data_IF_918874459275
#
_entry.id   IF_918874459275
#
_cell.length_a   1.000
_cell.length_b   1.000
_cell.length_c   1.000
_cell.angle_alpha   90.00
_cell.angle_beta   90.00
_cell.angle_gamma   90.00
#
_symmetry.space_group_name_H-M   'P 1'
#
loop_
_entity.id
_entity.type
_entity.pdbx_description
1 polymer ?
#
# COMPACT_ATOMS: atom_id res chain seq x y z
N UNK A 1 9.70 31.50 10.73
CA UNK A 1 9.72 30.32 10.82
C UNK A 1 8.99 29.13 10.57
N UNK A 2 8.78 28.83 9.03
CA UNK A 2 7.96 27.74 9.04
C UNK A 2 7.87 26.19 10.20
N UNK A 3 7.13 26.12 11.27
CA UNK A 3 6.83 24.74 11.73
C UNK A 3 7.14 23.72 11.04
N UNK A 4 8.46 23.37 11.13
CA UNK A 4 8.55 21.74 10.18
C UNK A 4 7.35 20.87 10.88
N UNK A 5 6.49 20.62 10.18
CA UNK A 5 5.46 19.53 10.43
C UNK A 5 6.07 18.51 10.82
N UNK A 6 5.73 17.45 12.27
CA UNK A 6 6.66 16.25 12.19
C UNK A 6 5.98 15.23 11.22
N UNK A 7 7.38 14.21 10.17
CA UNK A 7 6.59 13.41 9.35
C UNK A 7 5.46 12.29 9.94
N UNK A 8 5.02 11.67 9.23
CA UNK A 8 3.82 10.92 9.48
C UNK A 8 4.97 9.93 10.04
N UNK A 9 6.09 9.26 9.18
CA UNK A 9 6.91 8.34 10.10
C UNK A 9 7.99 8.30 10.33
N UNK A 10 8.88 8.42 11.25
CA UNK A 10 10.77 8.25 10.93
C UNK A 10 10.84 6.41 11.85
N UNK A 11 11.50 6.16 11.25
CA UNK A 11 12.33 4.79 11.75
C UNK A 11 13.29 4.84 11.80
N UNK A 12 13.90 4.70 12.98
CA UNK A 12 16.04 4.42 13.46
C UNK A 12 16.46 3.60 14.05
N UNK A 13 17.47 2.76 13.33
CA UNK A 13 17.69 1.40 13.59
C UNK A 13 16.65 0.10 14.17
N UNK A 14 15.42 0.25 13.60
CA UNK A 14 14.32 -1.09 13.30
C UNK A 14 15.23 -2.48 12.83
N UNK A 15 15.14 -3.06 14.12
CA UNK A 15 15.36 -4.81 13.83
C UNK A 15 14.40 -5.02 13.89
N UNK A 16 13.57 -6.18 12.83
CA UNK A 16 12.16 -6.89 13.04
C UNK A 16 12.96 -8.43 12.75
N UNK A 17 12.94 -9.04 13.64
CA UNK A 17 13.35 -10.69 13.75
C UNK A 17 12.42 -11.72 13.73
N UNK A 18 12.18 -12.73 12.66
CA UNK A 18 11.56 -13.94 13.55
C UNK A 18 12.05 -15.27 13.46
N UNK A 19 12.32 -15.32 15.46
CA UNK A 19 12.79 -17.06 15.26
C UNK A 19 14.71 -16.15 15.50
N UNK A 20 15.71 -16.70 14.93
CA UNK A 20 16.91 -15.82 15.12
C UNK A 20 17.09 -15.26 13.79
N UNK A 21 16.42 -15.26 12.77
CA UNK A 21 16.52 -14.77 11.61
C UNK A 21 15.85 -13.25 11.57
N UNK A 22 17.05 -12.69 11.34
CA UNK A 22 16.69 -10.60 11.16
C UNK A 22 15.56 -11.07 9.64
N UNK A 23 14.68 -10.48 9.23
CA UNK A 23 13.67 -10.21 8.28
C UNK A 23 12.97 -8.85 7.78
N UNK A 24 13.63 -7.84 8.84
CA UNK A 24 14.03 -6.58 8.22
C UNK A 24 14.89 -5.71 9.15
N UNK A 25 15.38 -4.96 8.31
CA UNK A 25 16.12 -4.00 9.74
C UNK A 25 16.67 -2.54 8.53
N UNK A 26 15.95 -1.68 9.28
CA UNK A 26 15.93 -0.30 8.68
C UNK A 26 16.56 0.50 9.49
N UNK A 27 17.65 1.21 8.99
CA UNK A 27 18.33 2.63 9.41
C UNK A 27 18.06 3.87 10.05
N UNK A 28 17.87 4.20 8.83
CA UNK A 28 16.88 5.15 8.54
C UNK A 28 15.64 5.50 7.82
N UNK A 29 14.69 6.29 7.89
CA UNK A 29 13.36 6.00 6.87
C UNK A 29 12.60 7.40 7.98
N UNK A 30 12.34 8.02 6.74
CA UNK A 30 11.13 9.01 6.90
C UNK A 30 9.77 8.97 5.85
N UNK A 31 8.77 9.21 6.16
CA UNK A 31 7.55 9.34 5.43
C UNK A 31 7.29 11.15 5.67
N UNK A 32 6.52 11.82 4.70
CA UNK A 32 5.51 12.69 5.26
C UNK A 32 4.46 12.85 5.27
N UNK A 33 3.73 13.52 5.52
CA UNK A 33 1.94 13.61 5.22
C UNK A 33 2.15 14.12 4.00
N UNK A 34 0.93 12.66 3.15
CA UNK A 34 0.93 13.32 1.87
C UNK A 34 2.10 13.29 0.97
N UNK A 35 3.18 12.12 1.08
CA UNK A 35 3.89 11.79 0.27
C UNK A 35 3.54 10.18 -0.15
N UNK A 36 3.72 10.26 -1.73
CA UNK A 36 4.16 9.14 -2.20
C UNK A 36 5.14 8.80 -2.19
N UNK A 37 5.18 7.29 -2.20
CA UNK A 37 6.20 5.97 -2.18
C UNK A 37 5.95 4.80 -2.84
N UNK A 38 6.68 4.38 -3.66
CA UNK A 38 6.88 2.74 -3.87
C UNK A 38 7.42 1.68 -3.04
N UNK A 39 7.38 0.98 -2.41
CA UNK A 39 8.73 -0.31 -2.37
C UNK A 39 8.12 -0.94 -3.53
N UNK A 40 10.07 -1.34 -3.90
CA UNK A 40 9.82 -2.61 -4.92
C UNK A 40 11.28 -3.53 -4.61
N UNK A 41 11.05 -4.24 -4.89
CA UNK A 41 12.14 -5.16 -4.67
C UNK A 41 11.45 -6.75 -4.38
N UNK A 42 12.42 -7.95 -4.99
CA UNK A 42 11.98 -9.43 -4.99
C UNK A 42 10.93 -9.84 -4.08
N UNK A 43 10.80 -11.11 -4.19
CA UNK A 43 9.90 -11.38 -3.42
C UNK A 43 10.96 -12.07 -2.16
N UNK A 44 10.21 -12.05 -1.07
CA UNK A 44 10.94 -12.28 0.25
C UNK A 44 11.97 -10.99 0.94
N UNK A 45 11.77 -10.51 0.03
CA UNK A 45 13.26 -8.75 0.42
C UNK A 45 12.75 -8.30 1.76
N UNK A 46 11.38 -8.73 2.36
CA UNK A 46 11.15 -7.36 3.34
C UNK A 46 10.00 -6.34 3.28
N UNK A 47 9.62 -6.17 2.43
CA UNK A 47 8.64 -5.65 1.88
C UNK A 47 6.99 -5.20 2.81
N UNK A 48 6.85 -6.61 2.96
CA UNK A 48 5.64 -6.68 3.79
C UNK A 48 5.72 -6.75 5.21
N UNK A 49 6.98 -7.11 5.43
CA UNK A 49 7.53 -6.78 6.92
C UNK A 49 7.73 -5.22 7.56
N UNK A 50 7.99 -4.61 5.96
CA UNK A 50 7.83 -3.27 6.27
C UNK A 50 6.64 -2.65 6.29
N UNK A 51 6.01 -2.73 5.72
CA UNK A 51 4.01 -2.17 5.84
C UNK A 51 3.79 -2.45 7.23
N UNK A 52 4.03 -4.05 7.55
CA UNK A 52 3.43 -4.53 8.93
C UNK A 52 4.46 -4.26 10.12
N UNK A 53 5.62 -3.73 10.03
CA UNK A 53 6.70 -2.60 11.16
C UNK A 53 5.63 -1.23 10.77
N UNK A 54 5.15 -0.44 10.29
CA UNK A 54 4.20 0.65 9.59
C UNK A 54 2.90 0.67 10.50
N UNK A 55 2.34 0.02 9.93
CA UNK A 55 0.95 -0.71 10.38
C UNK A 55 0.87 -1.14 12.23
N UNK A 56 2.32 -1.37 12.62
CA UNK A 56 2.17 -2.05 13.98
C UNK A 56 1.59 -3.31 14.08
N UNK A 57 1.36 -4.35 13.05
CA UNK A 57 1.41 -5.44 13.00
C UNK A 57 2.32 -5.94 13.63
N UNK A 58 3.98 -6.02 13.62
CA UNK A 58 4.93 -6.16 13.87
C UNK A 58 5.36 -5.79 14.68
N UNK A 59 6.37 -5.38 15.53
CA UNK A 59 7.16 -4.67 16.47
C UNK A 59 8.46 -4.74 16.03
N UNK A 60 9.33 -3.63 16.17
CA UNK A 60 11.10 -3.94 16.09
C UNK A 60 11.25 -4.72 17.37
N UNK A 61 12.90 -4.96 17.41
CA UNK A 61 13.47 -5.27 18.57
C UNK A 61 13.45 -4.34 19.34
N UNK A 62 13.46 -4.02 20.91
CA UNK A 62 13.59 -3.20 22.06
C UNK A 62 14.84 -2.31 21.76
N UNK A 63 14.58 -1.17 21.92
CA UNK A 63 15.90 0.14 21.86
C UNK A 63 15.62 0.72 22.93
N UNK A 64 16.49 1.40 23.81
CA UNK A 64 16.40 2.43 24.70
C UNK A 64 15.84 3.53 23.78
N UNK A 65 15.80 4.00 22.48
CA UNK A 65 15.12 5.24 21.76
C UNK A 65 14.35 4.39 21.31
N UNK A 66 13.08 4.55 20.85
CA UNK A 66 12.04 3.78 20.52
C UNK A 66 12.05 4.14 18.55
N UNK A 67 12.70 3.08 18.05
CA UNK A 67 12.87 3.16 16.99
C UNK A 67 11.47 3.23 16.13
N UNK A 68 10.94 3.02 15.92
CA UNK A 68 9.49 3.62 15.15
C UNK A 68 8.67 4.92 16.01
N UNK A 69 8.65 6.39 15.40
CA UNK A 69 8.14 7.11 15.96
C UNK A 69 6.48 7.43 14.92
N UNK A 70 5.80 7.82 15.44
CA UNK A 70 4.47 7.99 14.42
C UNK A 70 3.78 9.95 14.82
N UNK A 71 4.18 10.46 13.93
CA UNK A 71 3.87 11.62 14.34
C UNK A 71 4.45 12.47 15.68
N UNK A 72 5.67 12.10 15.57
CA UNK A 72 6.50 12.51 17.00
C UNK A 72 6.47 11.99 17.99
N UNK A 73 5.36 11.30 18.22
CA UNK A 73 4.89 10.47 19.28
C UNK A 73 5.44 9.10 19.09
N UNK A 74 6.35 8.67 20.19
CA UNK A 74 7.18 7.60 20.56
C UNK A 74 6.54 6.22 20.87
N UNK A 75 5.15 6.45 21.45
CA UNK A 75 4.22 5.20 22.22
C UNK A 75 3.02 5.66 21.59
N UNK A 76 2.70 5.83 20.23
CA UNK A 76 1.11 5.76 19.47
C UNK A 76 0.29 4.82 19.93
N UNK A 77 -0.92 5.16 20.04
CA UNK A 77 -1.85 4.03 20.22
C UNK A 77 -1.88 3.18 19.03
N UNK A 78 -2.38 2.03 19.14
CA UNK A 78 -2.86 0.95 18.06
C UNK A 78 -4.14 1.46 16.85
N UNK A 79 -4.76 2.33 18.00
CA UNK A 79 -5.80 2.88 17.39
C UNK A 79 -5.86 3.87 16.52
N UNK A 80 -4.33 4.78 16.92
CA UNK A 80 -4.36 5.93 16.12
C UNK A 80 -3.87 5.83 14.71
N UNK A 81 -2.90 4.57 15.03
CA UNK A 81 -2.02 3.99 13.33
C UNK A 81 -3.04 3.52 12.46
N UNK A 82 -3.74 2.66 13.27
CA UNK A 82 -5.36 1.75 12.45
C UNK A 82 -6.05 3.36 11.86
N UNK A 83 -6.41 4.21 12.05
CA UNK A 83 -6.94 5.28 12.20
C UNK A 83 -6.61 6.40 10.97
N UNK A 84 -4.90 6.01 10.70
CA UNK A 84 -4.56 7.10 9.55
C UNK A 84 -4.27 6.00 8.39
N UNK A 85 -4.63 4.50 8.80
CA UNK A 85 -3.89 4.06 7.67
C UNK A 85 -5.39 3.16 6.88
N UNK A 86 -5.01 3.04 5.61
CA UNK A 86 -5.89 1.67 5.02
C UNK A 86 -5.23 0.78 3.96
N UNK A 87 -5.58 -0.77 4.08
CA UNK A 87 -4.61 -1.37 3.93
C UNK A 87 -5.24 -2.43 2.63
N UNK A 88 -4.64 -2.28 1.22
CA UNK A 88 -5.11 -3.19 0.29
C UNK A 88 -4.40 -3.84 0.15
N UNK A 89 -4.95 -4.95 0.40
CA UNK A 89 -3.52 -6.08 -0.13
C UNK A 89 -4.50 -7.46 -0.83
N UNK A 90 -3.51 -7.99 -1.45
CA UNK A 90 -4.32 -9.32 -2.20
C UNK A 90 -4.67 -10.79 -0.98
N UNK A 91 -4.08 -10.81 0.24
CA UNK A 91 -4.46 -11.81 0.58
C UNK A 91 -5.62 -11.19 1.39
N UNK A 92 -6.43 -9.93 1.62
CA UNK A 92 -7.70 -9.10 1.96
C UNK A 92 -8.53 -10.24 0.70
N UNK A 93 -8.66 -9.69 -0.36
CA UNK A 93 -8.72 -10.48 -1.41
C UNK A 93 -9.39 -12.04 -1.48
N UNK A 94 -8.37 -12.77 -1.50
CA UNK A 94 -8.28 -14.26 -1.15
C UNK A 94 -9.35 -14.44 -0.07
N UNK A 95 -9.43 -13.91 0.96
CA UNK A 95 -10.13 -13.48 2.25
C UNK A 95 -11.70 -13.59 1.96
N UNK A 96 -12.00 -12.98 0.62
CA UNK A 96 -13.33 -12.45 0.61
C UNK A 96 -14.22 -13.60 0.11
N UNK A 97 -14.28 -14.81 1.04
CA UNK A 97 -15.18 -16.22 0.29
C UNK A 97 -16.72 -16.17 1.13
N UNK A 98 -17.36 -14.63 1.42
CA UNK A 98 -18.59 -13.94 2.10
C UNK A 98 -20.01 -13.86 0.76
N UNK A 99 -21.17 -14.86 0.94
CA UNK A 99 -22.20 -13.74 0.15
C UNK A 99 -22.93 -12.49 0.84
N UNK A 100 -21.90 -11.49 0.62
CA UNK A 100 -22.18 -10.16 0.79
C UNK A 100 -22.42 -8.96 -0.37
N UNK A 101 -23.45 -8.33 0.37
CA UNK A 101 -23.79 -7.16 -0.39
C UNK A 101 -22.31 -6.47 -0.51
N UNK A 102 -21.68 -5.54 -1.51
CA UNK A 102 -20.82 -4.55 -1.62
C UNK A 102 -20.64 -3.24 -0.43
N UNK A 103 -21.85 -2.96 -0.44
CA UNK A 103 -22.08 -1.79 1.00
C UNK A 103 -22.20 -2.53 1.95
N UNK A 104 -22.52 -3.46 2.28
CA UNK A 104 -22.29 -4.04 3.82
C UNK A 104 -20.35 -4.44 3.74
N UNK A 105 -20.17 -5.30 2.85
CA UNK A 105 -18.37 -4.76 2.74
C UNK A 105 -17.92 -3.45 3.38
N UNK A 106 -18.15 -2.75 2.76
CA UNK A 106 -17.36 -1.38 3.03
C UNK A 106 -18.19 -0.77 4.29
N UNK A 107 -19.23 -0.62 4.58
CA UNK A 107 -19.67 -0.21 5.94
C UNK A 107 -18.65 -1.17 6.62
N UNK A 108 -18.93 -2.73 7.05
CA UNK A 108 -17.52 -3.33 7.70
C UNK A 108 -16.15 -2.44 7.88
N UNK A 109 -15.82 -1.87 7.30
CA UNK A 109 -14.88 -1.18 7.31
C UNK A 109 -14.60 0.23 8.40
N UNK A 110 -16.06 0.73 8.21
CA UNK A 110 -15.88 1.08 9.88
C UNK A 110 -15.81 0.84 11.49
N UNK A 111 -16.19 -0.82 11.28
CA UNK A 111 -15.98 -1.53 12.49
C UNK A 111 -14.29 -2.27 12.13
N UNK A 112 -13.81 -2.04 11.48
CA UNK A 112 -12.34 -2.87 11.10
C UNK A 112 -12.81 -4.64 10.96
N UNK A 113 -13.71 -4.68 10.28
CA UNK A 113 -14.38 -6.00 9.74
C UNK A 113 -14.79 -6.20 8.04
N UNK A 114 -14.76 -7.30 7.94
CA UNK A 114 -15.03 -7.60 6.11
C UNK A 114 -16.45 -7.26 6.25
N UNK A 115 -17.93 -7.16 7.06
CA UNK A 115 -19.07 -7.06 7.12
C UNK A 115 -19.33 -6.21 8.11
N UNK A 116 -20.63 -6.37 8.50
CA UNK A 116 -21.11 -5.78 9.86
C UNK A 116 -21.31 -6.71 10.34
N UNK A 117 -20.39 -6.82 12.36
CA UNK A 117 -20.41 -7.74 13.40
C UNK A 117 -21.94 -7.68 13.23
N UNK A 118 -22.26 -8.63 13.72
CA UNK A 118 -23.22 -9.28 14.35
C UNK A 118 -23.97 -8.74 15.58
N UNK A 119 -23.29 -8.39 16.66
CA UNK A 119 -23.49 -7.43 17.81
C UNK A 119 -23.21 -6.04 17.26
N UNK A 120 -23.23 -5.53 16.00
CA UNK A 120 -23.31 -3.94 15.73
C UNK A 120 -24.46 -3.78 14.80
N UNK A 121 -25.43 -2.70 15.26
CA UNK A 121 -26.44 -1.99 14.42
C UNK A 121 -26.11 -0.87 13.47
N UNK A 122 -25.43 -0.87 12.32
CA UNK A 122 -24.94 -0.10 11.43
C UNK A 122 -26.05 0.86 11.17
N UNK A 123 -25.92 1.63 11.46
CA UNK A 123 -26.66 3.19 11.26
C UNK A 123 -27.45 3.36 9.72
N UNK A 124 -28.21 3.88 9.50
CA UNK A 124 -28.53 4.95 7.71
C UNK A 124 -27.41 5.28 7.13
N UNK A 125 -26.59 6.49 8.60
CA UNK A 125 -25.71 6.80 8.31
C UNK A 125 -24.35 6.34 7.50
N UNK A 126 -24.20 5.35 8.40
CA UNK A 126 -22.94 4.29 8.15
C UNK A 126 -23.05 4.20 6.33
N UNK A 127 -24.55 3.45 6.48
CA UNK A 127 -25.12 2.93 4.89
C UNK A 127 -24.52 4.12 4.08
N UNK A 128 -25.11 4.80 4.29
CA UNK A 128 -24.81 6.29 3.62
C UNK A 128 -23.49 6.58 2.86
N UNK A 129 -22.32 6.55 3.93
CA UNK A 129 -20.76 6.86 3.85
C UNK A 129 -20.18 5.65 2.68
N UNK A 130 -20.67 4.54 3.10
CA UNK A 130 -20.38 3.08 2.01
C UNK A 130 -20.59 3.40 0.98
N UNK A 131 -21.78 3.84 0.59
CA UNK A 131 -22.45 4.07 -1.00
C UNK A 131 -21.72 5.20 -1.55
N UNK A 132 -21.28 6.03 -0.96
CA UNK A 132 -20.37 7.47 -1.10
C UNK A 132 -19.28 7.14 -1.54
N UNK A 133 -18.54 6.57 -0.72
CA UNK A 133 -17.34 5.40 -1.19
C UNK A 133 -17.38 5.10 -2.29
N UNK A 134 -18.43 3.88 -3.04
CA UNK A 134 -18.71 3.20 -4.06
C UNK A 134 -18.91 3.69 -4.83
N UNK A 135 -20.00 5.18 -4.81
CA UNK A 135 -20.02 6.52 -5.99
C UNK A 135 -18.48 6.84 -6.17
N UNK A 136 -17.37 6.81 -5.27
CA UNK A 136 -16.42 7.95 -5.31
C UNK A 136 -15.52 7.11 -6.56
N UNK A 137 -15.49 5.83 -6.06
CA UNK A 137 -14.74 4.98 -6.95
C UNK A 137 -15.40 4.11 -8.55
N UNK A 138 -16.58 4.99 -8.89
CA UNK A 138 -17.58 4.65 -10.11
C UNK A 138 -17.73 2.86 -10.09
N UNK A 139 -18.61 2.77 -8.79
CA UNK A 139 -18.67 1.18 -8.55
C UNK A 139 -20.46 1.45 -8.06
N UNK A 140 -20.67 2.66 -7.84
CA UNK A 140 -21.79 2.77 -7.10
C UNK A 140 -23.09 1.81 -7.29
N UNK A 141 -23.33 1.41 -8.73
CA UNK A 141 -24.47 0.98 -9.26
C UNK A 141 -24.32 -0.82 -8.72
N UNK A 142 -23.18 -0.97 -7.89
CA UNK A 142 -22.69 -2.20 -7.60
C UNK A 142 -23.01 -2.71 -6.15
N UNK A 143 -22.96 -1.11 -5.25
CA UNK A 143 -23.71 -1.43 -3.80
C UNK A 143 -24.68 -2.40 -3.30
N UNK A 144 -25.32 -3.10 -4.19
CA UNK A 144 -26.65 -4.20 -3.45
C UNK A 144 -25.99 -5.09 -4.21
N UNK A 145 -24.88 -5.81 -5.01
CA UNK A 145 -24.08 -6.67 -5.74
C UNK A 145 -23.84 -7.50 -4.79
N UNK A 146 -23.94 -9.01 -4.88
CA UNK A 146 -23.49 -9.80 -4.27
C UNK A 146 -21.74 -9.96 -4.65
N UNK A 147 -20.59 -10.01 -3.60
CA UNK A 147 -19.04 -9.90 -3.76
C UNK A 147 -18.55 -10.64 -4.18
N UNK A 148 -19.04 -12.21 -4.08
CA UNK A 148 -18.76 -13.09 -5.18
C UNK A 148 -19.24 -13.52 -6.31
N UNK A 149 -20.00 -12.07 -6.64
CA UNK A 149 -20.54 -12.40 -8.26
C UNK A 149 -19.63 -11.37 -9.32
N UNK A 150 -19.13 -10.48 -8.60
CA UNK A 150 -18.32 -9.41 -8.66
C UNK A 150 -16.82 -10.14 -9.85
N UNK A 151 -16.25 -8.99 -10.26
CA UNK A 151 -14.90 -9.77 -11.14
C UNK A 151 -13.80 -9.52 -9.97
N UNK A 152 -12.68 -9.40 -10.86
CA UNK A 152 -11.25 -9.31 -9.69
C UNK A 152 -11.03 -7.70 -8.87
N UNK A 153 -11.31 -6.75 -10.34
CA UNK A 153 -11.31 -5.47 -10.65
C UNK A 153 -12.34 -5.21 -9.75
N UNK A 154 -13.31 -5.31 -9.81
CA UNK A 154 -14.95 -4.65 -9.21
C UNK A 154 -14.23 -4.88 -7.42
N UNK A 155 -13.93 -6.46 -7.00
CA UNK A 155 -13.89 -6.77 -5.75
C UNK A 155 -12.55 -5.76 -5.39
N UNK A 156 -11.62 -5.58 -6.22
CA UNK A 156 -10.29 -4.81 -5.29
C UNK A 156 -10.54 -3.38 -5.55
N UNK A 157 -11.68 -2.39 -6.38
CA UNK A 157 -12.12 -1.22 -6.05
C UNK A 157 -13.04 -1.40 -4.66
N UNK A 158 -13.93 -2.45 -4.50
CA UNK A 158 -15.14 -2.63 -3.24
C UNK A 158 -13.99 -2.39 -1.72
N UNK A 159 -12.71 -3.30 -2.15
CA UNK A 159 -11.83 -3.41 -0.69
C UNK A 159 -11.09 -1.83 -0.14
N UNK A 160 -10.73 -1.46 -1.47
CA UNK A 160 -10.43 0.11 -1.65
C UNK A 160 -11.41 0.74 -0.70
N UNK A 161 -13.00 0.72 -0.78
CA UNK A 161 -13.83 1.81 -0.60
C UNK A 161 -14.29 1.26 0.65
N UNK A 162 -13.74 0.17 1.11
CA UNK A 162 -13.95 -0.28 2.40
C UNK A 162 -12.57 0.13 3.67
N UNK A 163 -11.70 0.37 2.52
CA UNK A 163 -10.97 1.03 3.75
C UNK A 163 -10.63 2.55 3.54
N UNK A 164 -11.70 2.95 2.77
CA UNK A 164 -11.45 5.14 2.46
C UNK A 164 -12.52 5.42 3.35
N UNK A 165 -13.87 4.50 3.91
CA UNK A 165 -14.82 4.74 4.37
C UNK A 165 -14.62 5.05 5.93
N UNK A 166 -13.47 4.99 6.51
CA UNK A 166 -13.08 5.72 7.82
C UNK A 166 -12.03 6.95 7.67
N UNK A 167 -11.95 7.50 6.12
CA UNK A 167 -11.24 8.39 5.92
C UNK A 167 -9.58 8.39 6.45
N UNK A 168 -9.19 7.02 6.09
CA UNK A 168 -8.04 7.14 6.37
C UNK A 168 -6.83 8.50 5.29
N UNK A 169 -5.63 8.71 5.99
CA UNK A 169 -4.60 9.60 5.43
C UNK A 169 -3.69 9.10 4.43
N UNK A 170 -3.17 7.87 4.69
CA UNK A 170 -2.65 7.12 3.88
C UNK A 170 -3.20 5.70 3.75
N UNK A 171 -3.18 5.27 2.34
CA UNK A 171 -3.44 3.73 1.65
C UNK A 171 -2.01 3.29 1.33
N UNK A 172 -1.98 1.74 2.08
CA UNK A 172 -0.83 1.41 1.55
C UNK A 172 -1.64 0.27 0.32
N UNK A 173 -1.19 0.02 -0.93
CA UNK A 173 -1.40 -1.25 -1.40
C UNK A 173 -0.74 -2.16 -1.85
N UNK A 174 -0.74 -3.13 -1.43
CA UNK A 174 0.26 -4.74 -1.70
C UNK A 174 -0.25 -5.82 -2.42
N UNK A 175 0.75 -5.16 -3.64
CA UNK A 175 0.66 -5.99 -4.91
C UNK A 175 -0.66 -5.99 -5.76
N UNK A 176 -1.32 -4.62 -5.57
CA UNK A 176 -2.81 -4.13 -5.86
C UNK A 176 -3.12 -4.56 -7.47
N UNK A 177 -2.15 -4.47 -8.34
CA UNK A 177 -2.44 -5.12 -9.48
C UNK A 177 -2.08 -6.59 -10.15
N UNK A 178 -1.58 -7.45 -9.08
CA UNK A 178 -1.61 -8.76 -9.21
C UNK A 178 -3.16 -9.40 -9.55
N UNK A 179 -3.00 -10.27 -10.58
CA UNK A 179 -4.18 -10.81 -11.36
C UNK A 179 -5.37 -10.35 -11.78
N UNK A 180 -4.93 -8.65 -12.21
CA UNK A 180 -5.96 -7.85 -12.72
C UNK A 180 -5.81 -8.24 -14.17
N UNK A 181 -7.07 -7.87 -15.41
CA UNK A 181 -6.72 -7.43 -16.67
C UNK A 181 -6.49 -6.36 -16.70
N UNK A 182 -6.13 -5.73 -17.96
CA UNK A 182 -5.40 -4.30 -18.34
C UNK A 182 -6.23 -3.61 -18.31
N UNK A 183 -7.95 -3.71 -17.57
CA UNK A 183 -8.66 -2.99 -17.72
C UNK A 183 -8.39 -2.62 -16.11
N UNK A 184 -9.04 -3.62 -15.17
CA UNK A 184 -8.79 -3.53 -13.89
C UNK A 184 -7.74 -2.76 -13.35
N UNK A 185 -6.31 -2.55 -14.00
CA UNK A 185 -5.26 -2.47 -13.91
C UNK A 185 -5.20 -0.95 -14.05
N UNK A 186 -5.96 0.02 -15.24
CA UNK A 186 -6.19 0.56 -15.52
C UNK A 186 -6.85 1.67 -14.50
N UNK A 187 -8.30 1.16 -14.21
CA UNK A 187 -9.37 1.96 -13.39
C UNK A 187 -8.38 1.62 -11.83
N UNK A 188 -8.22 0.82 -11.35
CA UNK A 188 -7.41 0.89 -10.22
C UNK A 188 -5.80 1.75 -9.85
N UNK A 189 -4.97 1.83 -10.85
CA UNK A 189 -4.50 3.22 -11.14
C UNK A 189 -4.52 4.43 -11.66
N UNK A 190 -6.15 4.14 -11.78
CA UNK A 190 -6.92 5.49 -11.97
C UNK A 190 -6.97 6.56 -10.17
N UNK A 191 -7.79 5.07 -9.53
CA UNK A 191 -7.86 5.47 -7.99
C UNK A 191 -6.52 5.76 -7.06
N UNK A 192 -5.62 5.12 -7.53
CA UNK A 192 -4.66 6.19 -6.62
C UNK A 192 -3.89 6.66 -7.24
N UNK A 193 -4.08 7.88 -8.32
CA UNK A 193 -3.16 8.88 -9.04
C UNK A 193 -4.84 9.99 -8.14
N UNK A 194 -5.75 9.58 -8.04
CA UNK A 194 -7.39 10.21 -7.77
C UNK A 194 -6.67 10.26 -5.79
N UNK A 195 -6.08 9.11 -5.64
CA UNK A 195 -6.38 9.57 -4.21
C UNK A 195 -4.79 10.73 -3.54
N UNK A 196 -3.69 10.54 -4.66
CA UNK A 196 -2.63 11.35 -4.48
C UNK A 196 -2.50 12.81 -5.15
N UNK A 197 -3.98 13.28 -6.05
CA UNK A 197 -4.43 14.45 -6.01
C UNK A 197 -5.34 14.84 -4.85
N UNK A 198 -5.77 14.08 -4.49
CA UNK A 198 -6.48 14.86 -2.98
C UNK A 198 -5.38 14.89 -1.93
N UNK A 199 -4.25 14.88 -1.83
CA UNK A 199 -3.16 14.87 -0.68
C UNK A 199 -3.38 13.94 0.18
N UNK A 200 -3.77 12.37 -0.06
CA UNK A 200 -3.43 11.38 0.66
C UNK A 200 -2.16 10.81 0.31
N UNK A 201 -1.65 10.18 0.91
CA UNK A 201 -0.06 9.28 0.88
C UNK A 201 -0.96 7.87 0.49
N UNK A 202 0.13 7.77 -0.69
CA UNK A 202 -0.06 6.57 -1.61
C UNK A 202 1.32 5.80 -1.32
N UNK A 203 0.89 4.35 -0.53
CA UNK A 203 2.48 3.76 -0.34
C UNK A 203 2.30 2.53 -1.42
N UNK A 204 2.40 2.17 -2.35
CA UNK A 204 2.75 1.19 -3.27
C UNK A 204 3.55 0.38 -2.85
N UNK A 205 3.25 -0.95 -3.17
CA UNK A 205 4.18 -2.16 -2.61
C UNK A 205 4.30 -3.04 -3.54
N UNK A 206 5.27 -2.96 -4.48
CA UNK A 206 5.23 -4.31 -5.61
C UNK A 206 6.67 -4.51 -5.74
N UNK A 207 6.71 -5.84 -7.07
CA UNK A 207 7.94 -6.24 -7.75
C UNK A 207 7.55 -5.62 -9.21
N UNK A 208 6.48 -5.04 -9.43
CA UNK A 208 7.14 -4.48 -10.96
C UNK A 208 6.72 -2.94 -10.94
N UNK A 209 7.84 -2.52 -11.70
CA UNK A 209 7.82 -0.61 -11.84
C UNK A 209 6.41 -0.17 -12.59
N UNK A 210 6.02 -1.55 -13.19
CA UNK A 210 4.82 -1.00 -14.56
C UNK A 210 3.75 -0.66 -13.73
N UNK A 211 3.46 -0.77 -12.17
CA UNK A 211 2.44 -0.28 -11.21
C UNK A 211 2.85 0.83 -10.78
N UNK A 212 4.15 1.54 -10.47
CA UNK A 212 4.33 2.66 -10.31
C UNK A 212 3.48 4.08 -10.72
N UNK A 213 2.33 4.64 -10.14
CA UNK A 213 2.06 5.89 -10.85
C UNK A 213 2.67 6.62 -11.01
N UNK A 214 2.37 8.19 -12.21
CA UNK A 214 3.25 9.18 -12.55
C UNK A 214 3.74 9.68 -10.71
N UNK A 215 2.41 9.75 -10.02
CA UNK A 215 2.43 10.49 -9.10
C UNK A 215 3.06 10.42 -7.38
N UNK A 216 3.89 9.15 -7.94
CA UNK A 216 4.74 8.69 -6.94
C UNK A 216 6.47 9.25 -7.36
N UNK A 217 6.96 10.04 -6.74
CA UNK A 217 8.48 10.41 -7.28
C UNK A 217 9.41 9.81 -6.56
N UNK A 218 8.71 8.68 -5.21
CA UNK A 218 10.31 8.45 -4.71
C UNK A 218 9.96 7.00 -4.72
N UNK A 219 11.03 6.25 -4.52
CA UNK A 219 11.05 4.64 -4.61
C UNK A 219 12.08 4.41 -3.61
N UNK A 220 11.69 3.15 -2.55
CA UNK A 220 12.17 2.57 -1.81
C UNK A 220 13.10 1.14 -2.58
N UNK A 221 13.98 0.75 -2.61
CA UNK A 221 14.27 -0.62 -2.83
C UNK A 221 14.57 -1.26 -1.85
N UNK A 222 14.16 -2.50 -1.68
CA UNK A 222 14.20 -3.15 -0.73
C UNK A 222 15.12 -4.83 -0.85
N UNK A 223 16.01 -4.97 -0.67
CA UNK A 223 16.71 -6.40 -1.08
C UNK A 223 17.55 -6.78 0.37
N UNK A 224 17.81 -8.17 0.79
CA UNK A 224 18.16 -8.77 1.64
C UNK A 224 17.76 -8.21 3.13
N UNK A 225 16.34 -7.88 3.12
CA UNK A 225 16.02 -7.64 4.28
C UNK A 225 16.28 -6.02 4.99
N UNK A 226 16.80 -5.18 3.87
CA UNK A 226 17.04 -3.61 4.03
C UNK A 226 16.51 -2.83 3.15
N UNK A 227 16.38 -1.38 3.50
CA UNK A 227 16.42 -0.91 2.01
C UNK A 227 17.35 -0.60 1.34
N UNK A 228 18.19 -1.00 0.04
CA UNK A 228 19.10 -1.34 -0.98
C UNK A 228 19.60 0.20 -1.36
N UNK A 229 18.68 1.02 -1.38
CA UNK A 229 18.19 1.84 -1.91
C UNK A 229 16.79 2.83 -2.03
N UNK A 230 17.10 4.20 -1.39
CA UNK A 230 15.77 5.15 -0.98
C UNK A 230 16.03 6.82 -1.44
N UNK A 231 15.50 6.90 -2.82
CA UNK A 231 15.67 8.09 -3.90
C UNK A 231 14.67 8.41 -5.02
N UNK A 232 14.86 9.51 -5.77
CA UNK A 232 13.92 9.43 -6.81
C UNK A 232 13.75 7.95 -7.46
N UNK A 233 12.68 8.00 -8.38
CA UNK A 233 12.20 7.11 -8.93
C UNK A 233 13.42 7.15 -10.51
N UNK A 234 13.67 8.19 -10.85
CA UNK A 234 14.43 8.66 -12.31
C UNK A 234 15.83 7.93 -11.96
N UNK A 235 15.99 8.31 -10.61
CA UNK A 235 17.69 7.51 -10.43
C UNK A 235 17.76 6.43 -10.14
N UNK A 236 16.75 5.55 -9.53
CA UNK A 236 16.42 4.27 -9.02
C UNK A 236 16.13 3.10 -10.05
N UNK A 237 14.68 3.71 -11.19
CA UNK A 237 14.36 2.71 -11.69
C UNK A 237 14.84 2.94 -13.28
N UNK A 238 16.62 2.29 -13.01
CA UNK A 238 17.30 2.11 -14.00
C UNK A 238 17.92 0.55 -14.60
N UNK A 239 18.17 -0.11 -15.52
CA UNK A 239 18.32 -1.28 -15.94
C UNK A 239 19.36 -1.57 -14.91
N UNK A 240 20.42 -1.00 -14.42
CA UNK A 240 21.81 -1.12 -13.89
C UNK A 240 21.02 -1.43 -12.07
N UNK A 241 20.52 -0.58 -11.69
CA UNK A 241 19.68 -0.43 -10.54
C UNK A 241 18.82 -2.06 -10.74
N UNK A 242 18.18 -2.35 -11.72
CA UNK A 242 16.96 -3.50 -11.62
C UNK A 242 17.81 -5.01 -11.91
N UNK A 243 18.75 -4.73 -12.89
CA UNK A 243 19.42 -5.80 -12.96
C UNK A 243 19.89 -6.21 -11.44
N UNK A 244 20.63 -5.32 -10.34
CA UNK A 244 21.57 -5.45 -9.08
C UNK A 244 20.12 -6.05 -8.47
N UNK A 245 19.00 -5.55 -8.80
CA UNK A 245 17.99 -5.37 -7.45
C UNK A 245 17.90 -7.05 -7.23
N UNK A 246 17.00 -7.44 -9.06
CA UNK A 246 16.55 -8.68 -9.40
C UNK A 246 17.69 -10.05 -9.34
N UNK A 247 18.91 -9.37 -9.48
CA UNK A 247 19.75 -10.31 -9.91
C UNK A 247 19.60 -11.21 -11.14
N UNK A 248 18.96 -10.68 -12.31
CA UNK A 248 19.18 -10.58 -13.85
C UNK A 248 19.18 -9.59 -14.66
N UNK A 249 19.83 -9.80 -16.12
CA UNK A 249 20.18 -8.60 -16.82
C UNK A 249 18.38 -8.04 -17.63
N UNK A 250 18.49 -6.81 -16.85
CA UNK A 250 17.25 -6.21 -17.22
C UNK A 250 17.27 -5.00 -18.14
N UNK A 251 16.85 -4.25 -18.75
CA UNK A 251 16.45 -3.04 -19.30
C UNK A 251 15.17 -2.33 -18.78
N UNK A 252 15.17 -0.79 -18.40
CA UNK A 252 14.53 -0.45 -17.94
C UNK A 252 13.30 0.98 -19.18
N UNK A 253 12.59 0.94 -19.75
CA UNK A 253 11.47 1.86 -20.21
C UNK A 253 10.87 3.05 -19.73
N UNK A 254 11.04 4.28 -20.26
CA UNK A 254 10.62 5.01 -19.44
C UNK A 254 9.32 6.18 -20.32
N UNK A 255 8.27 6.09 -20.07
CA UNK A 255 7.47 6.87 -20.66
C UNK A 255 6.45 7.45 -20.37
N UNK A 256 6.75 9.36 -19.77
CA UNK A 256 5.54 9.95 -19.53
C UNK A 256 5.43 9.30 -17.71
N UNK A 257 6.59 9.60 -17.37
CA UNK A 257 6.56 9.09 -15.68
C UNK A 257 6.46 7.66 -15.64
N UNK A 258 6.11 6.49 -16.58
CA UNK A 258 5.91 5.27 -16.68
C UNK A 258 6.88 4.41 -16.61
N UNK A 259 7.45 3.60 -16.17
CA UNK A 259 8.60 3.04 -16.53
C UNK A 259 8.10 1.50 -16.36
N UNK A 260 8.94 0.34 -17.84
CA UNK A 260 8.65 -0.92 -17.32
C UNK A 260 9.83 -2.12 -17.62
N UNK A 261 9.85 -2.92 -17.30
CA UNK A 261 11.10 -3.89 -17.04
C UNK A 261 10.68 -4.80 -18.66
N UNK A 262 12.27 -4.83 -19.21
CA UNK A 262 12.65 -5.84 -20.39
C UNK A 262 13.47 -6.53 -19.86
N UNK A 263 13.69 -7.73 -20.34
CA UNK A 263 14.57 -8.69 -20.24
C UNK A 263 15.71 -7.94 -21.25
N UNK A 264 17.34 -7.83 -20.70
CA UNK A 264 17.93 -7.50 -21.71
C UNK A 264 18.87 -8.63 -22.26
N UNK A 265 18.27 -8.92 -23.91
CA UNK A 265 19.15 -10.19 -24.75
C UNK A 265 20.33 -9.17 -24.97
N UNK A 266 21.55 -10.02 -24.93
CA UNK A 266 22.48 -10.27 -25.77
C UNK A 266 22.79 -10.45 -27.39
N UNK A 267 22.76 -9.11 -28.32
CA UNK A 267 22.81 -9.14 -29.06
C UNK A 267 23.66 -10.43 -30.26
N UNK A 268 23.83 -11.51 -29.50
CA UNK A 268 24.10 -12.98 -30.30
C UNK A 268 23.90 -13.52 -29.49
N UNK A 269 22.15 -13.58 -29.24
CA UNK A 269 21.43 -15.11 -29.06
C UNK A 269 20.19 -15.46 -30.22
#
# INVERSE_FOLDING_TARGET
MATQEAPLFKIHDATVRRKEKVILHVDDFELAEGENIALLGPNGAGKSTFIQLLTREVLPLHRDVPPVIFRGQERPSLADIKACFGVVSNTMHDQVRVHLPARDIVCGGLFGTLGIPRHVHATEADFKKAEEQLERLGIGELANRDIMTMSTGQVRRVLVARELVHDPQALIFDEPCTGLDPEGMYQLRGVMRQLASEGRSVILVTHYPEDIIPAIDRVLLIKDAAIYADGKKEELLTGDCMTELFGVPLAVESNHGWYSLREKFDEGE
#
